data_IF_721516061525
#
_entry.id   IF_721516061525
#
_cell.length_a   1.000
_cell.length_b   1.000
_cell.length_c   1.000
_cell.angle_alpha   90.00
_cell.angle_beta   90.00
_cell.angle_gamma   90.00
#
_symmetry.space_group_name_H-M   'P 1'
#
loop_
_entity.id
_entity.type
_entity.pdbx_description
1 polymer ?
#
# COMPACT_ATOMS: atom_id res chain seq x y z
N UNK A 1 -5.78 -27.65 -1.02
CA UNK A 1 -5.13 -26.83 -0.81
C UNK A 1 -5.96 -26.02 0.51
N UNK A 2 -5.57 -25.53 1.91
CA UNK A 2 -5.67 -24.41 2.79
C UNK A 2 -6.23 -23.30 2.12
N UNK A 3 -7.05 -22.26 3.03
CA UNK A 3 -7.94 -20.79 2.15
C UNK A 3 -6.31 -20.58 2.37
N UNK A 4 -6.03 -19.42 1.11
CA UNK A 4 -4.90 -18.12 1.47
C UNK A 4 -5.31 -17.34 2.46
N UNK A 5 -4.28 -17.43 3.29
CA UNK A 5 -4.40 -16.32 4.21
C UNK A 5 -5.16 -15.04 4.10
N UNK A 6 -5.99 -14.75 5.25
CA UNK A 6 -7.70 -14.28 4.97
C UNK A 6 -7.91 -13.77 6.00
N UNK A 7 -8.17 -12.65 5.71
CA UNK A 7 -8.57 -11.96 7.57
C UNK A 7 -10.08 -10.67 6.84
N UNK A 8 -10.78 -10.73 7.74
CA UNK A 8 -12.15 -9.85 7.63
C UNK A 8 -11.87 -8.57 8.39
N UNK A 9 -12.40 -6.97 8.48
CA UNK A 9 -12.97 -6.24 9.32
C UNK A 9 -14.68 -6.32 9.22
N UNK A 10 -14.99 -6.13 10.61
CA UNK A 10 -16.28 -5.59 10.58
C UNK A 10 -16.55 -4.52 10.83
N UNK A 11 -17.65 -3.67 10.34
CA UNK A 11 -17.80 -2.78 11.33
C UNK A 11 -16.47 -1.31 11.17
N UNK A 12 -15.81 -1.31 10.36
CA UNK A 12 -14.72 -0.38 10.54
C UNK A 12 -15.32 0.91 10.84
N UNK A 13 -14.83 1.74 11.26
CA UNK A 13 -14.88 2.98 12.06
C UNK A 13 -16.84 3.06 12.12
N UNK A 14 -17.35 1.97 12.73
CA UNK A 14 -18.71 1.94 13.33
C UNK A 14 -19.58 1.97 11.34
N UNK A 15 -19.40 1.70 10.62
CA UNK A 15 -19.68 1.64 9.24
C UNK A 15 -20.37 0.29 9.23
N UNK A 16 -21.65 0.26 8.00
CA UNK A 16 -22.23 -0.95 7.74
C UNK A 16 -21.19 -1.33 6.64
N UNK A 17 -19.85 -1.69 6.85
CA UNK A 17 -18.79 -2.52 5.66
C UNK A 17 -18.20 -3.61 6.55
N UNK A 18 -17.29 -4.33 5.61
CA UNK A 18 -17.03 -5.78 6.01
C UNK A 18 -15.38 -5.50 5.35
N UNK A 19 -14.32 -5.30 5.42
CA UNK A 19 -13.45 -5.31 4.24
C UNK A 19 -12.40 -6.73 4.88
N UNK A 20 -12.25 -7.15 3.72
CA UNK A 20 -11.38 -8.60 3.57
C UNK A 20 -10.17 -8.17 2.53
N UNK A 21 -9.23 -8.72 3.85
CA UNK A 21 -7.81 -8.28 3.49
C UNK A 21 -7.54 -9.88 2.94
N UNK A 22 -6.77 -10.22 1.87
CA UNK A 22 -6.32 -11.51 0.87
C UNK A 22 -4.96 -11.41 0.67
N UNK A 23 -3.92 -12.24 0.65
CA UNK A 23 -3.00 -12.48 0.29
C UNK A 23 -2.09 -13.67 0.00
N UNK A 24 -1.39 -13.83 -0.69
CA UNK A 24 -0.14 -14.76 -1.36
C UNK A 24 -0.54 -15.04 -2.96
N UNK A 25 0.29 -15.80 -3.12
CA UNK A 25 0.45 -16.05 -4.89
C UNK A 25 -0.84 -16.23 -4.99
N UNK A 26 -1.72 -17.40 -4.03
CA UNK A 26 -2.87 -18.39 -4.70
C UNK A 26 -3.97 -16.77 -4.97
N UNK A 27 -3.73 -15.59 -4.68
CA UNK A 27 -4.42 -14.36 -4.18
C UNK A 27 -4.07 -13.68 -5.70
N UNK A 28 -3.07 -13.56 -5.96
CA UNK A 28 -2.29 -12.82 -7.15
C UNK A 28 -3.63 -13.07 -8.67
N UNK A 29 -3.37 -14.76 -8.56
CA UNK A 29 -3.75 -15.27 -9.92
C UNK A 29 -5.23 -15.55 -9.93
N UNK A 30 -6.13 -15.04 -8.98
CA UNK A 30 -7.55 -14.91 -8.66
C UNK A 30 -8.13 -13.62 -10.06
N UNK A 31 -9.13 -14.13 -10.60
CA UNK A 31 -9.93 -13.03 -11.03
C UNK A 31 -10.91 -12.23 -9.91
N UNK A 32 -11.10 -10.70 -10.12
CA UNK A 32 -12.16 -10.10 -9.05
C UNK A 32 -13.01 -10.98 -9.13
N UNK A 33 -14.11 -11.30 -9.71
CA UNK A 33 -14.89 -12.49 -9.44
C UNK A 33 -14.92 -13.82 -8.41
N UNK A 34 -13.18 -14.29 -8.74
CA UNK A 34 -13.07 -15.49 -7.61
C UNK A 34 -12.90 -14.72 -6.31
N UNK A 35 -12.40 -13.87 -5.99
CA UNK A 35 -11.86 -13.09 -4.93
C UNK A 35 -13.18 -12.40 -4.35
N UNK A 36 -14.20 -12.38 -4.80
CA UNK A 36 -15.12 -11.80 -4.64
C UNK A 36 -16.42 -13.09 -4.00
N UNK A 37 -16.47 -14.30 -4.69
CA UNK A 37 -17.21 -15.40 -4.27
C UNK A 37 -16.13 -16.61 -3.58
N UNK A 38 -14.88 -16.30 -3.34
CA UNK A 38 -13.77 -16.35 -2.04
C UNK A 38 -14.38 -15.84 -1.19
N UNK A 39 -14.87 -14.17 -0.57
CA UNK A 39 -15.20 -13.78 0.38
C UNK A 39 -16.62 -14.16 0.78
N UNK A 40 -17.41 -14.25 -0.63
CA UNK A 40 -19.32 -14.46 0.47
C UNK A 40 -18.84 -16.49 0.74
N UNK A 41 -17.67 -16.78 0.27
CA UNK A 41 -17.50 -17.98 1.07
C UNK A 41 -17.57 -18.41 2.40
N UNK A 42 -16.22 -17.20 2.87
CA UNK A 42 -15.84 -17.12 3.64
C UNK A 42 -17.01 -16.11 4.79
N UNK A 43 -17.32 -15.31 4.63
CA UNK A 43 -18.15 -14.85 5.50
C UNK A 43 -19.90 -15.39 5.57
N UNK A 44 -20.42 -16.58 4.26
CA UNK A 44 -21.35 -16.89 4.97
C UNK A 44 -21.07 -18.43 6.26
N UNK A 45 -19.65 -18.61 6.21
CA UNK A 45 -19.06 -19.84 6.87
C UNK A 45 -19.05 -19.42 8.30
N UNK A 46 -18.87 -17.56 8.45
CA UNK A 46 -17.97 -17.01 9.67
C UNK A 46 -19.10 -16.90 10.16
N UNK A 47 -20.72 -15.95 9.50
CA UNK A 47 -21.97 -15.26 9.97
C UNK A 47 -23.43 -16.00 10.05
N UNK A 48 -22.97 -17.81 8.72
CA UNK A 48 -24.61 -18.10 8.55
C UNK A 48 -25.19 -17.50 7.00
N UNK A 49 -25.60 -17.99 6.42
CA UNK A 49 -26.28 -17.61 5.25
C UNK A 49 -26.79 -16.66 5.35
N UNK A 50 -27.96 -16.04 5.87
CA UNK A 50 -28.15 -14.80 6.11
C UNK A 50 -27.23 -13.51 5.66
N UNK A 51 -26.21 -13.59 5.91
CA UNK A 51 -25.43 -12.50 6.06
C UNK A 51 -25.61 -11.96 4.41
N UNK A 52 -25.45 -13.06 3.49
CA UNK A 52 -25.45 -12.77 2.03
C UNK A 52 -26.58 -11.85 1.52
N UNK A 53 -27.51 -12.06 2.03
CA UNK A 53 -28.98 -11.21 2.39
C UNK A 53 -28.93 -9.68 2.67
N UNK A 54 -27.78 -9.80 3.74
CA UNK A 54 -27.36 -7.80 4.12
C UNK A 54 -26.58 -7.66 3.06
N UNK A 55 -25.76 -8.21 2.57
CA UNK A 55 -24.36 -7.38 1.33
C UNK A 55 -25.40 -6.85 0.17
N UNK A 56 -25.42 -5.73 0.44
CA UNK A 56 -25.86 -4.91 -0.97
C UNK A 56 -25.12 -4.47 -2.55
N UNK A 57 -23.65 -4.74 -1.95
CA UNK A 57 -22.47 -4.24 -2.77
C UNK A 57 -21.35 -4.65 -1.93
N UNK A 58 -21.03 -4.81 -2.93
CA UNK A 58 -19.28 -5.68 -3.79
C UNK A 58 -18.21 -5.72 -4.61
N UNK A 59 -17.36 -5.39 -4.14
CA UNK A 59 -16.50 -4.52 -4.90
C UNK A 59 -14.76 -5.14 -4.27
N UNK A 60 -14.12 -5.50 -5.47
CA UNK A 60 -12.42 -5.70 -5.53
C UNK A 60 -11.69 -5.08 -5.96
N UNK A 61 -10.57 -4.48 -5.52
CA UNK A 61 -9.23 -4.07 -5.97
C UNK A 61 -8.52 -5.12 -6.70
N UNK A 62 -7.58 -4.72 -7.47
CA UNK A 62 -6.80 -5.72 -8.76
C UNK A 62 -5.34 -4.58 -9.08
N UNK A 63 -4.77 -4.26 -7.59
CA UNK A 63 -3.52 -3.97 -7.14
C UNK A 63 -2.70 -4.62 -8.77
N UNK A 64 -2.45 -5.77 -8.96
CA UNK A 64 -1.43 -6.52 -9.39
C UNK A 64 -1.64 -6.45 -10.87
N UNK A 65 -3.23 -6.83 -11.22
CA UNK A 65 -3.56 -6.13 -12.58
C UNK A 65 -3.60 -4.81 -13.30
N UNK A 66 -2.94 -3.46 -12.23
CA UNK A 66 -3.26 -2.09 -12.53
C UNK A 66 -2.00 -2.29 -13.16
N UNK A 67 -2.02 -1.73 -14.65
CA UNK A 67 -0.69 -0.85 -15.18
C UNK A 67 -0.04 -0.28 -14.69
N UNK A 68 -0.37 0.97 -14.11
CA UNK A 68 0.62 1.77 -13.50
C UNK A 68 0.51 1.45 -11.84
N UNK A 69 0.16 0.47 -10.96
CA UNK A 69 0.54 0.26 -9.75
C UNK A 69 1.66 -1.35 -9.81
N UNK A 70 0.86 -2.46 -10.78
CA UNK A 70 1.86 -3.96 -10.53
C UNK A 70 1.69 -4.17 -9.40
N UNK A 71 1.06 -3.92 -8.34
CA UNK A 71 1.77 -4.65 -7.04
C UNK A 71 1.11 -4.05 -5.53
N UNK A 72 1.14 -4.54 -4.66
CA UNK A 72 0.02 -3.28 -3.63
C UNK A 72 1.16 -2.03 -2.88
N UNK A 73 2.05 -3.14 -2.80
CA UNK A 73 3.34 -1.99 -1.78
C UNK A 73 4.67 -2.78 -2.13
N UNK A 74 5.96 -1.99 -1.63
CA UNK A 74 7.36 -2.86 -1.58
C UNK A 74 7.31 -4.09 -0.49
N UNK A 75 7.70 -4.72 -1.04
CA UNK A 75 8.86 -5.80 0.47
C UNK A 75 9.78 -5.67 0.01
N UNK A 76 10.82 -5.94 0.41
CA UNK A 76 11.92 -7.10 0.86
C UNK A 76 12.43 -8.43 0.41
N UNK A 77 12.77 -8.88 -0.50
CA UNK A 77 12.94 -10.41 -0.56
C UNK A 77 13.82 -10.78 1.20
N UNK A 78 13.65 -12.09 1.60
CA UNK A 78 14.21 -12.15 3.13
C UNK A 78 15.81 -12.06 2.56
N UNK A 79 16.63 -11.26 3.76
CA UNK A 79 17.80 -11.17 3.73
C UNK A 79 18.53 -9.73 2.72
N UNK A 80 17.85 -9.08 1.84
CA UNK A 80 17.76 -8.33 0.80
C UNK A 80 17.12 -6.78 1.41
N UNK A 81 16.84 -6.95 1.93
CA UNK A 81 16.08 -5.32 2.83
C UNK A 81 17.36 -4.20 3.11
N UNK A 82 18.89 -4.44 3.04
CA UNK A 82 20.05 -3.32 3.41
C UNK A 82 19.68 -2.82 1.23
N UNK A 83 19.47 -3.57 0.23
CA UNK A 83 19.52 -3.42 -0.71
C UNK A 83 18.48 -1.97 -1.36
N UNK A 84 17.57 -2.18 -0.36
CA UNK A 84 16.74 -0.44 -0.54
C UNK A 84 17.69 0.36 -0.88
N UNK A 85 18.66 0.76 0.24
CA UNK A 85 19.27 1.79 0.33
C UNK A 85 19.96 2.72 -1.33
N UNK A 86 20.06 1.39 -2.64
CA UNK A 86 20.22 2.29 -3.85
C UNK A 86 18.81 3.24 -4.35
N UNK A 87 18.01 2.98 -3.84
CA UNK A 87 16.92 3.72 -4.53
C UNK A 87 17.19 4.99 -3.85
N UNK A 88 17.42 5.36 -2.87
CA UNK A 88 18.10 6.97 -2.75
C UNK A 88 19.07 7.36 -3.15
N UNK A 89 20.25 6.82 -3.70
CA UNK A 89 21.19 7.35 -4.82
C UNK A 89 20.73 7.87 -6.14
N UNK A 90 20.71 9.21 -6.43
CA UNK A 90 20.61 9.80 -7.80
C UNK A 90 21.52 8.60 -8.93
N UNK A 91 20.38 8.45 -10.07
CA UNK A 91 20.86 8.20 -11.07
C UNK A 91 21.42 9.49 -11.67
N UNK A 92 22.87 9.33 -12.49
CA UNK A 92 23.45 10.22 -13.10
C UNK A 92 23.52 11.84 -12.56
N UNK A 93 23.34 11.74 -10.99
CA UNK A 93 23.37 13.63 -10.68
C UNK A 93 22.15 14.44 -11.01
N UNK A 94 21.60 13.35 -11.94
CA UNK A 94 20.35 14.27 -12.49
C UNK A 94 18.85 13.70 -12.16
N UNK A 95 18.57 12.61 -12.09
CA UNK A 95 17.27 12.15 -11.39
C UNK A 95 17.61 11.42 -9.78
N UNK A 96 16.17 11.94 -9.74
CA UNK A 96 16.69 11.81 -8.16
C UNK A 96 15.16 10.62 -7.88
N UNK A 97 15.11 9.54 -7.06
CA UNK A 97 13.86 8.94 -6.47
C UNK A 97 13.12 8.99 -5.86
N UNK A 98 11.99 8.77 -5.79
CA UNK A 98 11.02 9.05 -4.73
C UNK A 98 9.68 8.02 -4.37
N UNK A 99 9.20 8.25 -3.39
CA UNK A 99 7.98 6.97 -3.10
C UNK A 99 8.23 5.75 -2.23
N UNK A 100 7.21 5.34 -1.79
CA UNK A 100 7.03 4.43 -0.63
C UNK A 100 8.23 3.61 -0.87
N UNK A 101 9.10 2.71 -1.65
CA UNK A 101 10.27 2.01 -1.93
C UNK A 101 11.07 2.65 -1.80
N UNK A 102 11.18 3.99 -1.41
CA UNK A 102 12.68 4.85 -1.22
C UNK A 102 13.40 4.33 0.09
N UNK A 103 12.02 4.93 0.81
CA UNK A 103 12.44 5.27 2.30
C UNK A 103 12.57 4.00 3.42
N UNK A 104 13.99 3.49 3.76
CA UNK A 104 14.94 2.77 4.54
C UNK A 104 14.09 2.12 5.82
N UNK A 105 13.31 2.79 6.52
CA UNK A 105 12.34 2.63 7.47
C UNK A 105 10.91 2.09 7.37
N UNK A 106 10.60 3.34 6.85
CA UNK A 106 8.78 3.69 6.65
C UNK A 106 8.48 3.22 4.94
N UNK A 107 8.66 2.39 4.94
CA UNK A 107 8.67 1.46 3.11
C UNK A 107 7.32 1.01 3.14
N UNK A 108 6.67 0.71 2.42
CA UNK A 108 4.89 0.39 1.99
C UNK A 108 4.44 1.70 2.84
N UNK A 109 4.50 2.67 3.19
CA UNK A 109 3.84 3.73 3.80
C UNK A 109 3.81 5.23 3.00
N UNK A 110 2.17 5.58 3.09
CA UNK A 110 2.04 7.17 2.70
C UNK A 110 2.95 8.35 3.06
N UNK A 111 3.27 8.09 4.39
CA UNK A 111 4.31 9.12 5.07
C UNK A 111 5.39 9.05 4.79
N UNK A 112 6.04 7.69 4.51
CA UNK A 112 7.72 7.28 3.73
C UNK A 112 7.23 8.21 2.41
N UNK A 113 7.12 7.46 1.40
CA UNK A 113 6.69 8.18 0.25
C UNK A 113 6.70 9.49 0.15
N UNK A 114 6.00 10.17 1.34
CA UNK A 114 5.95 11.80 1.25
C UNK A 114 7.06 12.45 1.60
N UNK A 115 7.64 11.65 2.64
CA UNK A 115 9.21 12.40 3.47
C UNK A 115 10.63 12.18 2.43
N UNK A 116 10.25 10.84 1.56
CA UNK A 116 11.36 10.99 0.60
C UNK A 116 10.92 11.82 -0.83
N UNK A 117 9.76 12.33 -1.17
CA UNK A 117 9.23 13.10 -2.05
C UNK A 117 9.88 14.53 -1.48
N UNK A 118 10.23 14.93 -0.09
CA UNK A 118 10.25 16.15 0.54
C UNK A 118 11.35 16.38 -0.03
N UNK A 119 12.56 15.04 0.16
CA UNK A 119 14.04 15.07 0.19
C UNK A 119 14.39 15.08 -1.52
N UNK A 120 13.90 14.13 -2.06
CA UNK A 120 14.16 14.53 -3.62
C UNK A 120 13.84 15.75 -4.06
N UNK A 121 12.89 16.36 -4.13
CA UNK A 121 12.27 17.58 -4.23
C UNK A 121 13.81 19.06 -4.49
N UNK A 122 13.86 18.74 -2.93
CA UNK A 122 15.15 19.57 -2.10
C UNK A 122 16.43 19.44 -2.86
N UNK A 123 16.58 17.85 -2.75
CA UNK A 123 17.98 17.99 -3.54
C UNK A 123 17.88 18.36 -5.57
N UNK A 124 16.39 17.70 -5.76
CA UNK A 124 16.54 18.68 -7.17
C UNK A 124 16.45 20.08 -7.04
N UNK A 125 15.59 20.73 -6.31
CA UNK A 125 16.03 22.52 -6.02
C UNK A 125 17.66 23.16 -5.90
N UNK A 126 18.53 22.39 -5.08
CA UNK A 126 19.57 22.85 -5.03
C UNK A 126 20.44 22.55 -6.08
N UNK A 127 20.27 21.08 -7.03
CA UNK A 127 20.57 20.89 -8.29
C UNK A 127 20.43 22.22 -9.23
N UNK A 128 19.02 22.78 -9.30
CA UNK A 128 19.05 23.61 -9.82
C UNK A 128 19.28 25.21 -9.22
N UNK A 129 20.17 25.11 -8.18
CA UNK A 129 20.13 26.70 -7.65
C UNK A 129 18.77 27.38 -6.93
N UNK A 130 17.99 26.53 -7.16
CA UNK A 130 16.53 27.11 -6.23
C UNK A 130 16.27 27.10 -4.80
N UNK A 131 15.75 27.77 -4.30
CA UNK A 131 15.61 28.12 -2.53
C UNK A 131 14.65 26.58 -2.64
N UNK A 132 15.24 25.94 -1.28
CA UNK A 132 13.96 24.83 -0.65
C UNK A 132 12.94 25.39 0.10
N UNK A 133 11.58 25.02 -0.29
CA UNK A 133 11.04 25.47 0.66
C UNK A 133 11.05 24.51 1.56
N UNK A 134 11.22 25.38 2.84
CA UNK A 134 11.03 24.91 4.06
C UNK A 134 9.44 24.76 4.71
N UNK A 135 8.72 23.71 5.04
CA UNK A 135 7.32 23.75 5.64
C UNK A 135 7.30 22.36 5.85
N UNK A 136 7.05 22.20 7.16
CA UNK A 136 6.38 21.05 7.84
C UNK A 136 5.17 21.36 7.25
N UNK A 137 5.15 19.62 6.89
CA UNK A 137 3.33 19.78 6.88
C UNK A 137 2.21 19.80 7.42
N UNK A 138 1.42 21.12 7.13
CA UNK A 138 0.33 21.14 8.40
C UNK A 138 -0.35 19.68 9.18
N UNK A 139 -0.54 18.73 8.14
CA UNK A 139 -1.13 17.64 8.79
C UNK A 139 -0.19 17.15 10.00
N UNK A 140 0.86 17.44 10.35
CA UNK A 140 1.61 16.44 11.00
C UNK A 140 1.40 17.51 12.73
N UNK A 141 0.79 16.99 13.20
CA UNK A 141 1.27 17.79 15.03
C UNK A 141 2.18 18.43 15.36
N UNK A 142 2.39 19.27 15.67
CA UNK A 142 3.91 20.38 16.46
C UNK A 142 4.35 19.00 17.59
N UNK A 143 5.61 19.07 16.95
CA UNK A 143 6.18 18.15 17.70
C UNK A 143 6.45 16.89 17.40
N UNK A 144 7.16 16.16 16.81
CA UNK A 144 7.53 15.41 16.32
C UNK A 144 8.77 14.69 16.37
N UNK A 145 9.74 15.18 17.33
CA UNK A 145 10.73 13.96 18.02
C UNK A 145 10.63 13.70 19.09
#
# INVERSE_FOLDING_TARGET
AGLPPFNIEVHPFGRPIIVAHMGGSAVAEMTPEDRLDLFGRVVTRAFGADVSRRITHRTTTSWTADPFINGAYSCAKPGKAHLRAVFDEPVHDRVFLAGEHVHRYFHATAHGAYETGLAAAARAARLLGRPVLAGEPEWLPPNHL
#
